data_IF_019089072219
#
_entry.id   IF_019089072219
#
_cell.length_a   1.000
_cell.length_b   1.000
_cell.length_c   1.000
_cell.angle_alpha   90.00
_cell.angle_beta   90.00
_cell.angle_gamma   90.00
#
_symmetry.space_group_name_H-M   'P 1'
#
loop_
_entity.id
_entity.type
_entity.pdbx_description
1 polymer ?
#
# COMPACT_ATOMS: atom_id res chain seq x y z
N UNK A 1 -26.64 -20.99 4.36
CA UNK A 1 -26.16 -19.78 3.99
C UNK A 1 -24.38 -19.44 3.92
N UNK A 2 -23.09 -19.64 3.11
CA UNK A 2 -22.23 -19.69 3.41
C UNK A 2 -21.94 -18.14 2.97
N UNK A 3 -21.96 -17.31 3.90
CA UNK A 3 -21.71 -15.61 3.69
C UNK A 3 -20.05 -15.65 3.34
N UNK A 4 -19.50 -15.54 2.27
CA UNK A 4 -18.34 -15.27 2.10
C UNK A 4 -17.67 -14.56 2.83
N UNK A 5 -17.05 -14.63 3.72
CA UNK A 5 -16.07 -13.37 4.64
C UNK A 5 -14.97 -12.92 3.68
N UNK A 6 -15.42 -12.01 3.24
CA UNK A 6 -14.52 -10.92 2.60
C UNK A 6 -13.11 -10.42 3.61
N UNK A 7 -12.55 -11.69 4.07
CA UNK A 7 -11.54 -11.59 4.68
C UNK A 7 -10.45 -10.53 3.98
N UNK A 8 -11.03 -9.23 4.48
CA UNK A 8 -10.24 -8.04 4.39
C UNK A 8 -8.56 -8.34 5.07
N UNK A 9 -7.90 -8.77 4.29
CA UNK A 9 -6.54 -9.20 3.90
C UNK A 9 -5.77 -7.71 4.32
N UNK A 10 -5.88 -7.58 5.62
CA UNK A 10 -4.41 -6.28 5.81
C UNK A 10 -3.11 -6.67 5.40
N UNK A 11 -2.46 -5.34 4.42
CA UNK A 11 -1.43 -5.86 3.79
C UNK A 11 -0.47 -6.41 5.08
N UNK A 12 0.82 -6.93 4.97
CA UNK A 12 1.82 -7.69 5.55
C UNK A 12 2.65 -6.02 6.16
N UNK A 13 2.94 -5.61 7.15
CA UNK A 13 4.12 -4.84 7.28
C UNK A 13 5.30 -4.75 6.57
N UNK A 14 5.97 -3.89 6.12
CA UNK A 14 7.38 -4.35 5.26
C UNK A 14 8.60 -3.98 6.25
N UNK A 15 8.11 -3.45 6.86
CA UNK A 15 9.14 -3.53 8.55
C UNK A 15 9.25 -4.52 9.45
N UNK A 16 8.76 -5.24 9.43
CA UNK A 16 8.20 -6.62 10.71
C UNK A 16 7.44 -7.66 10.31
N UNK A 17 6.91 -7.96 8.49
CA UNK A 17 6.32 -8.83 7.93
C UNK A 17 5.44 -9.72 8.59
N UNK A 18 4.96 -8.70 9.60
CA UNK A 18 3.52 -9.14 10.14
C UNK A 18 2.35 -8.59 9.84
N UNK A 19 1.05 -9.20 9.50
CA UNK A 19 -0.22 -8.87 8.98
C UNK A 19 -1.16 -8.71 9.91
N UNK A 20 -0.88 -9.49 11.08
CA UNK A 20 -1.91 -9.65 12.03
C UNK A 20 -2.26 -8.41 12.93
N UNK A 21 -1.26 -7.68 13.01
CA UNK A 21 -1.78 -6.03 13.42
C UNK A 21 -1.58 -4.79 12.89
N UNK A 22 -1.80 -4.95 11.63
CA UNK A 22 -2.18 -3.81 11.14
C UNK A 22 -3.44 -3.26 10.60
N UNK A 23 -3.61 -1.57 11.07
CA UNK A 23 -5.23 -1.45 11.12
C UNK A 23 -5.11 0.47 9.74
N UNK A 24 -6.02 -0.01 9.09
CA UNK A 24 -6.19 1.43 8.14
C UNK A 24 -6.11 2.77 9.10
N UNK A 25 -5.41 3.49 8.20
CA UNK A 25 -4.82 4.55 8.73
C UNK A 25 -4.95 5.84 7.99
N UNK A 26 -6.61 6.19 7.50
CA UNK A 26 -6.82 6.80 6.66
C UNK A 26 -6.13 7.10 5.45
N UNK A 27 -6.10 7.93 4.20
CA UNK A 27 -5.67 7.78 3.60
C UNK A 27 -4.53 9.00 2.79
N UNK A 28 -3.92 9.02 2.38
CA UNK A 28 -2.49 9.88 1.83
C UNK A 28 -3.65 10.93 1.15
N UNK A 29 -2.45 11.98 0.75
CA UNK A 29 -3.40 13.49 -0.49
C UNK A 29 -3.61 12.70 -1.31
N UNK A 30 -3.19 11.74 -2.13
CA UNK A 30 -3.11 10.93 -3.44
C UNK A 30 -4.61 9.92 -3.57
N UNK A 31 -5.12 10.04 -2.70
CA UNK A 31 -6.51 8.88 -2.55
C UNK A 31 -6.28 7.85 -1.70
N UNK A 32 -5.06 7.12 -1.76
CA UNK A 32 -4.32 5.96 -1.58
C UNK A 32 -4.77 5.69 0.12
N UNK A 33 -4.81 4.41 0.19
CA UNK A 33 -5.17 3.89 1.77
C UNK A 33 -3.79 4.37 2.68
N UNK A 34 -3.81 4.49 3.69
CA UNK A 34 -2.77 4.51 4.36
C UNK A 34 -3.10 3.17 5.60
N UNK A 35 -2.06 2.51 5.86
CA UNK A 35 -1.60 1.57 7.00
C UNK A 35 -0.73 1.68 7.98
N UNK A 36 -1.43 1.49 9.69
CA UNK A 36 -0.63 1.67 10.63
C UNK A 36 -0.65 0.23 11.16
N UNK A 37 0.61 -0.37 11.18
CA UNK A 37 1.14 -1.13 12.08
C UNK A 37 1.11 -1.23 13.37
N UNK A 38 0.92 -1.70 14.08
CA UNK A 38 0.93 -1.70 15.69
C UNK A 38 1.72 -2.41 16.36
N UNK A 39 2.30 -3.40 15.65
CA UNK A 39 3.48 -4.00 16.30
C UNK A 39 5.15 -3.04 15.93
N UNK A 40 5.33 -2.41 15.38
CA UNK A 40 6.38 -1.88 14.74
C UNK A 40 5.97 -0.15 14.98
N UNK A 41 4.79 0.64 15.23
CA UNK A 41 4.18 1.47 15.07
C UNK A 41 3.76 2.41 14.07
N UNK A 42 4.67 2.01 13.07
CA UNK A 42 4.79 2.66 11.51
C UNK A 42 3.85 2.24 11.06
N UNK A 43 3.72 3.88 9.98
CA UNK A 43 3.15 3.93 8.91
C UNK A 43 2.94 3.78 7.66
N UNK A 44 2.48 3.01 6.91
CA UNK A 44 2.88 2.54 5.07
C UNK A 44 1.71 2.70 4.12
N UNK A 45 2.38 2.78 3.23
CA UNK A 45 1.13 2.72 2.20
C UNK A 45 1.53 1.17 1.19
N UNK A 46 0.54 0.12 0.68
CA UNK A 46 0.70 -0.86 0.23
C UNK A 46 0.82 -0.22 -1.56
N UNK A 47 1.25 1.32 -1.87
CA UNK A 47 0.95 1.73 -3.42
C UNK A 47 1.67 3.45 -2.88
N UNK A 48 2.65 3.40 -4.05
CA UNK A 48 3.26 4.44 -3.35
C UNK A 48 3.32 5.04 -5.47
N UNK A 49 2.58 5.94 -5.21
CA UNK A 49 2.57 6.93 -6.77
C UNK A 49 3.87 7.31 -6.61
N UNK A 50 4.92 7.43 -7.61
CA UNK A 50 6.19 8.07 -7.48
C UNK A 50 6.17 9.32 -8.75
N UNK A 51 5.40 10.42 -8.45
CA UNK A 51 5.60 11.40 -9.72
C UNK A 51 7.50 11.75 -9.91
N UNK A 52 7.75 10.48 -10.87
CA UNK A 52 8.98 10.36 -11.38
C UNK A 52 8.36 11.34 -12.99
N UNK A 53 9.52 12.15 -12.78
CA UNK A 53 9.14 13.32 -14.13
C UNK A 53 8.76 12.65 -14.73
N UNK A 54 7.01 12.91 -15.43
CA UNK A 54 6.31 12.64 -16.76
C UNK A 54 7.46 13.92 -17.60
N UNK A 55 8.58 13.45 -17.59
CA UNK A 55 9.39 13.54 -19.09
C UNK A 55 8.65 13.07 -20.58
N UNK A 56 8.20 13.58 -20.92
CA UNK A 56 7.78 13.49 -22.56
C UNK A 56 8.60 12.97 -22.72
N UNK A 57 9.29 11.72 -23.12
CA UNK A 57 10.48 11.21 -23.83
C UNK A 57 9.68 10.15 -24.31
N UNK A 58 9.11 9.95 -25.88
CA UNK A 58 8.77 9.41 -26.54
C UNK A 58 10.23 8.34 -27.03
N UNK A 59 10.88 7.57 -26.17
CA UNK A 59 12.03 6.97 -26.62
C UNK A 59 11.56 5.28 -26.50
N UNK A 60 11.43 5.12 -27.65
CA UNK A 60 11.30 3.36 -27.96
C UNK A 60 12.90 2.71 -27.56
N UNK A 61 11.94 1.71 -26.70
CA UNK A 61 13.05 0.68 -26.37
C UNK A 61 13.10 -0.46 -26.86
N UNK A 62 14.41 -0.56 -27.67
CA UNK A 62 14.60 -1.21 -28.87
C UNK A 62 16.31 -1.15 -28.77
N UNK A 63 16.46 -3.00 -27.80
CA UNK A 63 17.46 -3.53 -27.91
C UNK A 63 16.86 -4.83 -28.54
#
# INVERSE_FOLDING_TARGET
MTILLKRQQYPACPHCDESTQVRKHGRARSGLPRYRCVGCETTFQTRYIYWAYQTDSNESVGR
#
